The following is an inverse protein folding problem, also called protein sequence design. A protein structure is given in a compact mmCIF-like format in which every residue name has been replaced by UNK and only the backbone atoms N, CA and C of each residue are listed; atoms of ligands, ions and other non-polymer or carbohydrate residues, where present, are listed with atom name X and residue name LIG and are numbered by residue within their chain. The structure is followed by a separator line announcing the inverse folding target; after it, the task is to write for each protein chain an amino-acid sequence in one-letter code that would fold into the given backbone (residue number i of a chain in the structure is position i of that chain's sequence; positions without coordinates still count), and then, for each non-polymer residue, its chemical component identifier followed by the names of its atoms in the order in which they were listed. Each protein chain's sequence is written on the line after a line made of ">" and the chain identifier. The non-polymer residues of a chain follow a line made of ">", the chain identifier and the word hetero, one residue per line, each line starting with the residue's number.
data_IF_149195363179
#
_entry.id   IF_149195363179
#
_cell.length_a   1.000
_cell.length_b   1.000
_cell.length_c   1.000
_cell.angle_alpha   90.00
_cell.angle_beta   90.00
_cell.angle_gamma   90.00
#
_symmetry.space_group_name_H-M   'P 1'
#
loop_
_entity.id
_entity.type
_entity.pdbx_description
1 polymer ?
#
# COMPACT_ATOMS: atom_id res chain seq x y z
N UNK A 1 -35.89 -5.01 -62.92
CA UNK A 1 -34.66 -4.38 -62.87
C UNK A 1 -34.30 -4.00 -61.77
N UNK A 2 -33.59 -4.60 -60.72
CA UNK A 2 -33.10 -3.98 -59.17
C UNK A 2 -32.26 -3.14 -59.06
N UNK A 3 -32.15 -1.76 -58.18
CA UNK A 3 -31.05 -0.92 -58.23
C UNK A 3 -29.99 -1.57 -57.46
N UNK A 4 -28.62 -1.21 -58.06
CA UNK A 4 -27.34 -1.53 -57.35
C UNK A 4 -26.73 -0.66 -55.94
N UNK A 5 -26.42 -1.38 -55.09
CA UNK A 5 -26.41 -0.61 -53.33
C UNK A 5 -24.67 -0.14 -54.27
N UNK A 6 -24.77 1.01 -53.75
CA UNK A 6 -22.77 1.30 -53.45
C UNK A 6 -22.69 1.24 -52.66
N UNK A 7 -21.45 0.82 -52.75
CA UNK A 7 -20.63 0.35 -51.42
C UNK A 7 -19.74 1.82 -50.74
N UNK A 8 -20.13 2.04 -49.22
CA UNK A 8 -19.37 3.02 -49.05
C UNK A 8 -18.13 2.27 -48.37
N UNK A 9 -16.88 3.25 -48.71
CA UNK A 9 -15.49 3.01 -48.17
C UNK A 9 -15.07 3.29 -46.87
N UNK A 10 -14.69 2.65 -46.08
CA UNK A 10 -14.24 2.44 -44.70
C UNK A 10 -12.72 3.16 -44.59
N UNK A 11 -13.00 4.49 -44.43
CA UNK A 11 -11.64 4.79 -43.73
C UNK A 11 -11.29 4.21 -42.60
N UNK A 12 -9.62 3.51 -42.79
CA UNK A 12 -8.84 2.55 -42.18
C UNK A 12 -8.36 4.09 -40.82
N UNK A 13 -8.88 3.82 -39.67
CA UNK A 13 -8.21 4.87 -38.90
C UNK A 13 -6.82 4.01 -38.21
N UNK A 14 -5.88 4.90 -38.49
CA UNK A 14 -4.38 4.42 -38.35
C UNK A 14 -4.15 4.37 -36.82
N UNK A 15 -3.65 2.98 -36.36
CA UNK A 15 -3.31 3.29 -35.06
C UNK A 15 -2.28 3.97 -34.40
N UNK A 16 -2.17 4.89 -33.38
CA UNK A 16 -1.29 5.57 -33.45
C UNK A 16 -0.47 4.72 -31.88
N UNK A 17 0.83 4.13 -32.19
CA UNK A 17 1.45 3.53 -31.15
C UNK A 17 1.92 4.48 -30.13
N UNK A 18 1.04 4.56 -29.20
CA UNK A 18 1.14 5.17 -27.94
C UNK A 18 2.51 4.59 -27.02
N UNK A 19 3.45 5.48 -27.28
CA UNK A 19 5.10 4.98 -27.01
C UNK A 19 4.33 4.85 -25.01
N UNK A 20 5.06 3.58 -24.49
CA UNK A 20 5.04 3.40 -23.07
C UNK A 20 5.57 4.55 -22.47
N UNK A 21 4.85 5.98 -21.63
CA UNK A 21 5.45 6.45 -20.83
C UNK A 21 5.94 5.83 -19.68
N UNK A 22 5.56 4.91 -19.39
CA UNK A 22 5.52 3.67 -18.03
C UNK A 22 6.96 3.62 -17.23
N UNK A 23 7.90 3.78 -18.10
CA UNK A 23 9.35 3.57 -17.42
C UNK A 23 10.35 4.78 -16.50
N UNK A 24 8.88 6.04 -17.13
CA UNK A 24 9.89 7.56 -16.19
C UNK A 24 8.85 7.52 -14.58
N UNK A 25 7.69 7.10 -14.87
CA UNK A 25 6.93 6.90 -13.32
C UNK A 25 7.18 6.12 -12.46
N UNK A 26 8.19 5.01 -12.50
CA UNK A 26 8.08 4.05 -11.94
C UNK A 26 9.65 4.70 -11.31
N UNK A 27 10.19 5.89 -11.92
CA UNK A 27 11.72 6.72 -11.17
C UNK A 27 11.41 7.38 -10.28
N UNK A 28 10.40 8.66 -10.45
CA UNK A 28 9.91 9.29 -9.77
C UNK A 28 9.47 8.72 -8.36
N UNK A 29 8.39 7.77 -8.42
CA UNK A 29 8.05 7.09 -7.02
C UNK A 29 8.74 6.46 -6.19
N UNK A 30 10.08 5.73 -6.78
CA UNK A 30 11.36 5.76 -6.49
C UNK A 30 12.35 6.10 -5.71
N UNK A 31 12.56 7.44 -6.17
CA UNK A 31 12.66 8.85 -5.45
C UNK A 31 12.24 9.05 -4.30
N UNK A 32 11.12 9.66 -4.35
CA UNK A 32 10.17 9.95 -3.30
C UNK A 32 9.86 9.08 -2.06
N UNK A 33 10.26 7.69 -1.92
CA UNK A 33 10.53 6.42 -1.20
C UNK A 33 12.13 6.55 -1.00
N UNK A 34 12.98 7.13 -1.52
CA UNK A 34 14.16 7.48 -0.97
C UNK A 34 14.65 8.48 0.00
N UNK A 35 13.79 9.50 0.18
CA UNK A 35 14.29 10.81 0.77
C UNK A 35 13.59 10.73 2.64
N UNK A 36 13.37 9.18 2.53
CA UNK A 36 13.06 8.86 4.11
C UNK A 36 14.47 7.72 4.94
N UNK A 37 14.64 8.12 5.76
CA UNK A 37 16.04 7.49 5.98
C UNK A 37 15.81 5.81 6.30
N UNK A 38 16.30 4.95 5.98
CA UNK A 38 16.90 3.62 6.28
C UNK A 38 17.17 2.74 7.71
N UNK A 39 17.76 3.66 8.30
CA UNK A 39 18.62 3.52 9.40
C UNK A 39 18.33 3.52 10.53
N UNK A 40 16.57 3.63 11.31
CA UNK A 40 16.40 3.67 12.64
C UNK A 40 15.67 2.88 12.80
N UNK A 41 16.01 1.37 13.83
CA UNK A 41 14.98 0.70 14.36
C UNK A 41 13.80 1.52 14.86
N UNK A 42 12.33 1.38 14.13
CA UNK A 42 11.47 2.35 14.10
C UNK A 42 11.33 2.42 15.72
N UNK A 43 11.01 3.63 16.49
CA UNK A 43 10.88 3.55 17.89
C UNK A 43 9.51 2.84 18.02
N UNK A 44 8.64 2.56 17.51
CA UNK A 44 7.62 1.35 17.62
C UNK A 44 7.71 0.10 18.02
N UNK A 45 8.75 -0.50 17.28
CA UNK A 45 9.63 -1.53 17.50
C UNK A 45 9.89 -2.00 18.96
N UNK A 46 10.97 -0.90 19.47
CA UNK A 46 11.58 -1.15 20.70
C UNK A 46 10.28 -0.63 21.65
N UNK A 47 9.32 -0.01 22.03
CA UNK A 47 8.40 0.25 22.25
C UNK A 47 7.21 -1.31 22.80
N UNK A 48 7.19 -2.22 20.98
CA UNK A 48 6.47 -3.03 21.43
C UNK A 48 7.46 -4.20 22.46
N UNK A 49 8.66 -4.48 22.53
CA UNK A 49 9.71 -5.27 22.87
C UNK A 49 9.24 -5.25 24.22
N UNK A 50 8.88 -3.90 25.01
CA UNK A 50 8.70 -3.94 26.26
C UNK A 50 7.64 -5.21 26.94
N UNK A 51 6.95 -5.93 25.99
CA UNK A 51 6.25 -7.02 26.15
C UNK A 51 6.51 -7.98 25.40
N UNK A 52 6.20 -9.40 26.26
CA UNK A 52 6.94 -10.79 25.78
C UNK A 52 5.62 -11.44 24.63
N UNK A 53 4.71 -10.57 25.14
CA UNK A 53 2.96 -10.91 24.14
C UNK A 53 2.03 -10.19 24.18
N UNK A 54 0.93 -9.68 23.58
CA UNK A 54 -0.10 -8.97 23.19
C UNK A 54 -1.15 -9.82 23.31
N UNK A 55 -2.02 -9.55 23.84
CA UNK A 55 -3.32 -10.23 23.29
C UNK A 55 -4.12 -9.73 22.16
N UNK A 56 -4.85 -10.04 21.19
CA UNK A 56 -5.79 -9.46 19.80
C UNK A 56 -6.68 -10.69 19.70
N UNK A 57 -7.94 -10.02 19.79
CA UNK A 57 -8.82 -10.69 19.56
C UNK A 57 -9.25 -12.45 20.55
N UNK A 58 -8.61 -12.17 21.55
CA UNK A 58 -8.41 -13.42 22.42
C UNK A 58 -7.04 -14.38 21.83
N UNK A 59 -6.22 -13.92 21.16
CA UNK A 59 -5.04 -14.66 20.77
C UNK A 59 -4.43 -13.89 21.57
N UNK A 60 -3.19 -15.16 21.63
CA UNK A 60 -2.03 -14.47 22.28
C UNK A 60 -0.62 -14.32 21.57
N UNK A 61 0.03 -13.20 21.00
CA UNK A 61 0.75 -12.81 19.23
C UNK A 61 2.27 -12.34 20.54
N UNK A 62 3.01 -13.43 19.59
CA UNK A 62 4.57 -12.43 19.80
C UNK A 62 4.89 -11.31 19.59
N UNK A 63 5.12 -10.62 20.19
CA UNK A 63 5.56 -9.24 19.96
C UNK A 63 6.87 -8.88 18.82
N UNK A 64 7.47 -9.37 18.86
CA UNK A 64 8.78 -9.54 18.53
C UNK A 64 8.40 -10.02 16.99
N UNK A 65 7.50 -11.01 16.76
CA UNK A 65 7.26 -11.28 15.59
C UNK A 65 5.88 -9.98 14.95
N UNK A 66 5.28 -9.62 15.67
CA UNK A 66 4.65 -8.38 15.36
C UNK A 66 5.35 -7.38 15.07
N UNK A 67 6.29 -6.76 15.63
CA UNK A 67 7.09 -5.84 15.30
C UNK A 67 7.93 -5.56 13.89
N UNK A 68 8.41 -6.77 13.09
CA UNK A 68 8.95 -7.01 12.54
C UNK A 68 8.07 -7.04 10.81
N UNK A 69 6.52 -7.25 11.21
CA UNK A 69 5.21 -7.02 10.04
C UNK A 69 5.01 -5.91 9.05
N UNK A 70 5.33 -4.81 9.75
CA UNK A 70 5.60 -3.26 9.08
C UNK A 70 6.51 -3.50 8.24
N UNK A 71 7.95 -3.77 8.68
CA UNK A 71 9.10 -3.56 7.78
C UNK A 71 9.05 -4.82 7.11
N UNK A 72 8.68 -6.28 7.01
CA UNK A 72 8.61 -7.27 5.92
C UNK A 72 7.53 -6.29 4.79
N UNK A 73 6.44 -5.93 5.28
CA UNK A 73 6.04 -4.91 3.94
C UNK A 73 6.41 -3.79 3.43
N UNK A 74 7.18 -3.53 3.62
CA UNK A 74 7.77 -2.42 3.32
C UNK A 74 9.08 -2.91 2.69
N UNK A 75 9.86 -4.11 3.15
CA UNK A 75 10.72 -4.47 1.96
C UNK A 75 10.10 -5.48 1.13
N UNK A 76 9.33 -5.53 0.90
CA UNK A 76 8.39 -6.47 0.00
C UNK A 76 7.98 -5.67 -1.06
N UNK A 77 7.49 -4.21 -0.71
CA UNK A 77 6.45 -3.55 -1.16
C UNK A 77 5.26 -4.09 -1.34
N UNK A 78 5.14 -4.42 -0.20
CA UNK A 78 3.22 -5.10 0.02
C UNK A 78 2.36 -3.96 0.29
N UNK A 79 1.18 -3.43 0.07
CA UNK A 79 0.96 -2.28 0.40
C UNK A 79 -0.65 -2.72 0.18
N UNK A 80 -1.36 -1.95 1.09
CA UNK A 80 -2.71 -2.05 2.21
C UNK A 80 -3.52 -1.36 1.27
N UNK A 81 -4.39 -1.12 0.51
CA UNK A 81 -5.34 -0.42 0.41
C UNK A 81 -6.57 0.17 1.51
N UNK A 82 -7.13 1.26 1.26
CA UNK A 82 -8.31 2.23 1.81
C UNK A 82 -9.38 1.23 1.57
N UNK A 83 -9.90 0.59 2.53
CA UNK A 83 -11.08 -0.68 2.69
C UNK A 83 -10.41 -1.69 1.98
N UNK A 84 -9.32 -2.57 2.49
CA UNK A 84 -8.78 -4.01 2.12
C UNK A 84 -9.88 -4.23 2.71
N UNK A 85 -10.46 -5.56 1.57
CA UNK A 85 -10.86 -6.94 2.00
C UNK A 85 -10.24 -7.67 2.70
N UNK A 86 -10.91 -9.02 3.39
CA UNK A 86 -10.24 -9.85 3.98
C UNK A 86 -9.38 -10.68 3.18
N UNK A 87 -10.27 -10.85 1.87
CA UNK A 87 -9.78 -11.54 1.33
C UNK A 87 -8.14 -11.38 0.53
N UNK A 88 -8.31 -10.03 0.28
CA UNK A 88 -6.75 -9.27 0.06
C UNK A 88 -5.77 -9.23 0.84
N UNK A 89 -6.28 -9.11 2.05
CA UNK A 89 -5.51 -9.36 3.63
C UNK A 89 -4.45 -10.29 3.68
N UNK A 90 -5.51 -11.82 3.51
CA UNK A 90 -4.83 -12.77 3.46
C UNK A 90 -3.97 -13.22 2.59
N UNK A 91 -3.69 -12.71 0.89
CA UNK A 91 -3.13 -12.58 0.17
C UNK A 91 -1.66 -11.99 1.10
N UNK A 92 -1.38 -11.01 1.56
CA UNK A 92 -0.39 -9.96 1.41
C UNK A 92 -0.34 -11.22 3.14
N UNK A 93 -0.67 -11.53 4.49
CA UNK A 93 -0.12 -12.71 5.07
C UNK A 93 -0.13 -13.51 4.70
N UNK A 94 -0.09 -14.37 3.65
CA UNK A 94 0.50 -15.20 3.12
C UNK A 94 1.68 -15.47 2.36
N UNK A 95 1.89 -14.15 1.79
CA UNK A 95 3.24 -13.76 1.23
C UNK A 95 4.43 -13.66 2.94
N UNK A 96 3.76 -12.99 3.71
CA UNK A 96 4.79 -12.44 4.59
C UNK A 96 5.30 -13.94 5.51
N UNK A 97 4.42 -15.39 5.33
CA UNK A 97 4.80 -16.28 6.29
C UNK A 97 5.26 -16.99 5.07
N UNK A 98 5.46 -16.82 3.89
CA UNK A 98 6.26 -17.38 2.67
C UNK A 98 7.62 -16.96 2.97
N UNK A 99 7.63 -16.07 3.29
CA UNK A 99 8.73 -14.90 3.49
C UNK A 99 9.68 -15.14 4.86
N UNK A 100 8.93 -15.53 6.07
CA UNK A 100 9.51 -15.59 7.58
C UNK A 100 8.71 -16.59 7.56
N UNK A 101 8.95 -17.91 7.37
CA UNK A 101 7.67 -18.91 7.90
C UNK A 101 7.91 -18.93 9.54
N UNK A 102 8.82 -18.59 10.56
CA UNK A 102 8.46 -18.73 11.82
C UNK A 102 7.26 -17.74 12.73
N UNK A 103 6.87 -16.69 11.33
CA UNK A 103 5.74 -16.25 11.58
C UNK A 103 4.47 -16.84 11.55
N UNK A 104 4.14 -16.99 12.75
CA UNK A 104 2.41 -17.81 12.81
C UNK A 104 1.38 -16.71 12.24
N UNK A 105 0.22 -17.73 11.23
CA UNK A 105 -0.93 -16.99 10.66
C UNK A 105 -1.99 -16.22 11.89
N UNK A 106 -2.14 -16.54 13.19
CA UNK A 106 -2.33 -15.31 13.81
C UNK A 106 -1.63 -14.14 13.73
N UNK A 107 -0.21 -14.12 13.63
CA UNK A 107 0.58 -13.28 13.97
C UNK A 107 0.91 -12.23 12.40
N UNK A 108 0.53 -12.97 11.49
CA UNK A 108 0.58 -12.45 10.62
C UNK A 108 -0.62 -11.57 10.37
N UNK A 109 -1.65 -11.97 10.49
CA UNK A 109 -3.15 -11.86 10.43
C UNK A 109 -3.12 -10.62 11.38
N UNK A 110 -2.73 -10.63 13.11
CA UNK A 110 -3.01 -9.88 13.66
C UNK A 110 -1.94 -8.29 13.13
N UNK A 111 -1.17 -8.51 12.91
CA UNK A 111 -0.51 -7.54 12.57
C UNK A 111 -0.10 -6.33 11.06
N UNK A 112 -0.72 -7.32 9.96
CA UNK A 112 -1.87 -6.51 8.90
C UNK A 112 -2.89 -5.77 9.24
N UNK A 113 -3.96 -6.56 9.86
CA UNK A 113 -4.90 -6.39 10.51
C UNK A 113 -4.77 -4.93 11.39
N UNK A 114 -3.56 -5.17 12.39
CA UNK A 114 -3.53 -3.66 12.99
C UNK A 114 -2.98 -2.90 12.26
N UNK A 115 -2.07 -2.75 11.23
CA UNK A 115 -2.08 -1.29 9.90
C UNK A 115 -3.44 -1.20 9.88
N UNK A 116 -4.16 -1.87 8.83
CA UNK A 116 -5.48 -1.85 8.32
C UNK A 116 -5.87 -0.71 9.08
N UNK A 117 -6.69 -1.33 10.65
CA UNK A 117 -7.44 -0.39 11.06
C UNK A 117 -6.42 0.03 12.52
N UNK A 118 -7.28 1.43 12.49
CA UNK A 118 -6.38 2.55 13.21
C UNK A 118 -6.63 2.02 14.99
N UNK A 119 -7.47 1.73 15.45
CA UNK A 119 -7.74 1.25 16.78
C UNK A 119 -6.79 0.34 17.59
N UNK A 120 -6.97 -0.77 16.93
CA UNK A 120 -5.61 -1.78 16.60
C UNK A 120 -4.33 -1.58 16.66
N UNK A 121 -4.30 -0.53 15.78
CA UNK A 121 -2.81 -0.13 15.52
C UNK A 121 -2.44 0.35 16.59
N UNK A 122 -3.35 1.54 17.38
CA UNK A 122 -2.57 2.21 18.72
C UNK A 122 -3.06 0.87 20.10
N UNK A 123 -3.67 -0.26 19.57
CA UNK A 123 -3.32 -0.51 20.81
C UNK A 123 -2.30 -1.82 20.78
N UNK A 124 -1.52 -2.18 19.52
CA UNK A 124 -0.33 -3.16 19.45
C UNK A 124 0.73 -2.12 19.17
N UNK A 125 0.63 -1.02 18.30
CA UNK A 125 1.67 -0.39 17.76
C UNK A 125 2.25 0.75 19.00
N UNK A 126 1.43 0.78 19.81
CA UNK A 126 1.25 2.02 20.58
C UNK A 126 1.12 3.17 20.52
N UNK A 127 1.12 4.28 20.80
CA UNK A 127 1.66 5.57 20.37
C UNK A 127 3.15 5.61 20.13
N UNK A 128 3.21 5.68 18.67
CA UNK A 128 4.70 5.77 17.94
C UNK A 128 4.57 5.36 16.80
N UNK A 129 3.50 4.95 16.50
CA UNK A 129 3.74 4.16 14.91
C UNK A 129 3.99 5.14 14.07
N UNK A 130 4.98 5.56 13.17
CA UNK A 130 5.14 6.90 12.49
C UNK A 130 4.47 7.18 11.37
N UNK A 131 3.68 7.99 10.40
CA UNK A 131 2.93 8.58 9.43
C UNK A 131 3.75 8.36 8.52
N UNK A 132 4.56 8.44 8.27
CA UNK A 132 5.50 8.09 7.15
C UNK A 132 5.71 6.56 6.91
N UNK A 133 6.16 5.76 7.68
CA UNK A 133 6.00 4.53 7.43
C UNK A 133 4.14 3.93 6.71
N UNK A 134 3.12 4.60 7.71
CA UNK A 134 1.72 4.42 7.48
C UNK A 134 1.43 4.79 5.64
N UNK A 135 2.40 6.00 5.46
CA UNK A 135 2.13 6.33 4.04
C UNK A 135 3.16 5.74 3.10
N UNK A 136 4.17 4.76 3.37
CA UNK A 136 4.69 3.82 3.07
C UNK A 136 3.79 2.75 2.87
N UNK A 137 3.20 1.88 3.68
CA UNK A 137 2.39 0.87 3.69
C UNK A 137 0.90 0.84 3.32
N UNK A 138 0.44 1.99 2.85
CA UNK A 138 -0.52 2.05 2.14
C UNK A 138 -0.38 2.54 0.53
N UNK A 139 -1.53 2.28 -0.03
CA UNK A 139 -1.58 2.21 -1.45
C UNK A 139 -1.72 3.63 -1.66
N UNK A 140 -0.87 4.21 -2.99
CA UNK A 140 -1.34 5.68 -3.24
C UNK A 140 -2.46 5.71 -4.28
N UNK A 141 -3.62 6.61 -3.93
CA UNK A 141 -4.87 6.30 -4.74
C UNK A 141 -4.67 7.66 -5.49
N UNK A 142 -4.52 6.73 -7.38
CA UNK A 142 -4.35 8.00 -8.43
C UNK A 142 -5.75 8.32 -8.49
N UNK A 143 -5.81 9.76 -9.08
CA UNK A 143 -6.99 10.01 -9.59
C UNK A 143 -7.21 11.29 -10.95
N UNK A 144 -7.69 11.32 -11.68
CA UNK A 144 -7.92 13.07 -12.37
C UNK A 144 -8.70 13.61 -12.13
N UNK A 145 -8.51 15.07 -11.92
CA UNK A 145 -9.17 15.88 -11.36
C UNK A 145 -9.54 17.19 -12.51
N UNK A 146 -10.57 18.10 -11.99
CA UNK A 146 -11.58 18.35 -13.79
C UNK A 146 -10.63 19.08 -14.78
N UNK A 147 -9.49 19.67 -14.20
CA UNK A 147 -8.51 19.90 -15.73
C UNK A 147 -7.70 18.87 -16.48
N UNK A 148 -7.87 17.76 -16.15
CA UNK A 148 -7.14 16.76 -16.84
C UNK A 148 -5.61 16.51 -16.31
N UNK A 149 -5.51 17.06 -15.02
CA UNK A 149 -3.99 16.46 -14.23
C UNK A 149 -4.24 14.82 -13.31
N UNK A 150 -3.39 14.50 -12.91
CA UNK A 150 -3.24 13.67 -12.38
C UNK A 150 -2.60 13.75 -10.90
N UNK A 151 -3.29 13.47 -10.35
CA UNK A 151 -3.48 13.55 -8.55
C UNK A 151 -3.12 11.91 -7.35
N UNK A 152 -2.36 12.64 -6.89
CA UNK A 152 -2.27 11.39 -6.01
C UNK A 152 -2.86 11.28 -4.64
N UNK A 153 -3.69 10.68 -4.21
CA UNK A 153 -4.11 11.21 -2.42
C UNK A 153 -3.55 10.04 -1.71
N UNK A 154 -2.21 10.64 -1.06
CA UNK A 154 -1.93 9.42 -0.02
C UNK A 154 -2.94 9.25 1.57
N UNK A 155 -2.69 7.99 1.58
CA UNK A 155 -3.08 7.81 3.44
C UNK A 155 -2.54 8.87 4.40
N UNK A 156 -3.19 9.16 4.87
CA UNK A 156 -3.07 10.49 6.05
C UNK A 156 -4.56 9.98 7.25
N UNK A 157 -3.56 9.50 8.51
CA UNK A 157 -4.26 9.18 9.81
C UNK A 157 -5.63 10.37 10.18
N UNK A 158 -5.08 11.63 10.03
CA UNK A 158 -6.40 12.81 9.78
C UNK A 158 -6.87 13.23 9.35
N UNK A 159 -8.19 13.69 8.87
CA UNK A 159 -9.06 13.71 8.13
C UNK A 159 -8.32 14.86 6.93
N UNK A 160 -7.46 15.25 7.38
CA UNK A 160 -6.78 16.45 6.50
C UNK A 160 -6.59 15.96 5.58
N UNK A 161 -6.48 15.58 3.87
CA UNK A 161 -6.17 15.25 2.68
C UNK A 161 -5.58 16.24 1.98
N UNK A 162 -3.87 15.72 1.87
CA UNK A 162 -2.90 16.87 0.82
C UNK A 162 -3.25 15.82 -0.80
N UNK A 163 -3.39 16.65 -1.56
CA UNK A 163 -3.42 16.67 -3.02
C UNK A 163 -1.89 16.81 -3.61
N UNK A 164 -0.99 15.93 -3.98
CA UNK A 164 0.37 16.10 -4.34
C UNK A 164 -0.01 15.96 -5.50
N UNK A 165 0.91 16.92 -6.50
CA UNK A 165 0.48 17.05 -8.36
C UNK A 165 1.53 16.28 -8.74
N UNK A 166 1.32 15.09 -9.29
CA UNK A 166 2.67 13.69 -9.32
C UNK A 166 3.18 14.73 -10.91
N UNK A 167 2.44 15.70 -11.56
CA UNK A 167 3.10 16.39 -12.73
C UNK A 167 4.29 16.90 -12.54
N UNK A 168 4.48 17.53 -11.26
CA UNK A 168 5.13 18.47 -10.52
C UNK A 168 6.83 18.34 -11.07
#
# INVERSE_FOLDING_TARGET
>A
MPPKKEKKAKKSQKAIATRPIFPLFRRKIKQIQQQQDPESDPDYAQHLQKKKFIQLNYQRLRTEQLARIPQLMRQRGLKLKTGITQKEQQVIENEIRRMYPTITAAEAHGGVFAISNQAERKRIYTEGFPNSLLQQLYETKIRINNEGKLIGEKYMENNQRYDENINS
#
